data_IF_950278002537
#
_entry.id   IF_950278002537
#
_cell.length_a   1.000
_cell.length_b   1.000
_cell.length_c   1.000
_cell.angle_alpha   90.00
_cell.angle_beta   90.00
_cell.angle_gamma   90.00
#
_symmetry.space_group_name_H-M   'P 1'
#
loop_
_entity.id
_entity.type
_entity.pdbx_description
1 polymer ?
#
# COMPACT_ATOMS: atom_id res chain seq x y z
N UNK A 1 8.13 24.57 -21.55
CA UNK A 1 7.27 23.11 -21.37
C UNK A 1 8.14 22.98 -20.31
N UNK A 2 9.11 22.49 -19.50
CA UNK A 2 9.66 21.63 -18.59
C UNK A 2 9.03 21.45 -17.04
N UNK A 3 8.24 22.61 -16.58
CA UNK A 3 7.84 22.58 -15.74
C UNK A 3 6.83 21.38 -15.45
N UNK A 4 6.48 21.18 -16.50
CA UNK A 4 5.19 20.23 -16.60
C UNK A 4 5.20 18.20 -15.75
N UNK A 5 6.90 18.24 -16.00
CA UNK A 5 7.00 16.91 -15.72
C UNK A 5 7.33 16.79 -14.61
N UNK A 6 7.63 17.34 -13.53
CA UNK A 6 7.58 17.52 -11.61
C UNK A 6 6.11 17.45 -10.99
N UNK A 7 5.55 18.46 -11.61
CA UNK A 7 3.65 18.65 -11.49
C UNK A 7 2.96 17.35 -12.15
N UNK A 8 3.50 16.57 -13.06
CA UNK A 8 2.79 15.02 -12.76
C UNK A 8 2.74 14.22 -12.12
N UNK A 9 3.54 13.88 -11.30
CA UNK A 9 3.43 12.80 -10.14
C UNK A 9 3.34 13.67 -9.40
N UNK A 10 3.38 15.06 -8.94
CA UNK A 10 2.87 15.43 -7.68
C UNK A 10 1.29 16.11 -8.02
N UNK A 11 0.65 16.04 -9.46
CA UNK A 11 -0.77 16.62 -9.94
C UNK A 11 -0.89 14.99 -10.23
N UNK A 12 -0.11 13.66 -10.37
CA UNK A 12 -1.27 12.32 -10.10
C UNK A 12 -1.86 12.24 -8.21
N UNK A 13 -0.57 12.59 -7.64
CA UNK A 13 -0.69 12.62 -6.11
C UNK A 13 -2.11 13.34 -6.02
N UNK A 14 -1.90 14.58 -5.86
CA UNK A 14 -3.16 16.11 -5.96
C UNK A 14 -4.04 15.56 -6.96
N UNK A 15 -4.14 15.23 -7.95
CA UNK A 15 -5.14 14.73 -8.36
C UNK A 15 -6.36 13.57 -8.06
N UNK A 16 -4.87 12.78 -7.67
CA UNK A 16 -5.87 11.68 -6.17
C UNK A 16 -6.44 12.33 -5.35
N UNK A 17 -6.06 13.49 -4.86
CA UNK A 17 -6.13 14.23 -3.21
C UNK A 17 -7.04 15.18 -3.74
N UNK A 18 -7.44 15.62 -5.02
CA UNK A 18 -8.46 16.68 -5.79
C UNK A 18 -9.76 15.79 -6.57
N UNK A 19 -9.61 14.75 -6.88
CA UNK A 19 -10.84 13.82 -7.47
C UNK A 19 -11.36 13.39 -5.63
N UNK A 20 -10.88 13.72 -4.86
CA UNK A 20 -10.86 13.64 -3.44
C UNK A 20 -11.62 15.20 -2.95
N UNK A 21 -11.40 16.08 -3.46
CA UNK A 21 -11.78 17.67 -2.40
C UNK A 21 -13.59 17.69 -2.83
N UNK A 22 -14.20 17.02 -3.66
CA UNK A 22 -16.12 16.77 -3.42
C UNK A 22 -16.28 15.90 -2.48
N UNK A 23 -15.32 14.86 -1.84
CA UNK A 23 -16.26 13.47 -1.27
C UNK A 23 -14.89 13.39 -0.05
N UNK A 24 -15.65 13.59 1.16
CA UNK A 24 -14.67 13.68 2.45
C UNK A 24 -13.52 12.19 2.29
N UNK A 25 -12.54 11.75 1.17
CA UNK A 25 -11.76 10.83 1.03
C UNK A 25 -10.75 10.94 2.49
N UNK A 26 -10.45 10.37 3.38
CA UNK A 26 -9.56 10.06 4.11
C UNK A 26 -8.80 9.30 3.59
N UNK A 27 -6.68 9.51 4.06
CA UNK A 27 -6.11 8.46 3.46
C UNK A 27 -5.28 8.09 5.00
N UNK A 28 -5.20 7.12 4.45
CA UNK A 28 -4.37 6.50 6.04
C UNK A 28 -2.87 6.24 5.43
N UNK A 29 -1.58 6.99 5.88
CA UNK A 29 -0.42 6.92 6.32
C UNK A 29 0.10 6.06 7.36
N UNK A 30 0.72 4.79 7.41
CA UNK A 30 1.47 3.91 8.27
C UNK A 30 2.27 5.28 9.02
N UNK A 31 3.21 5.85 8.85
CA UNK A 31 4.31 6.83 8.82
C UNK A 31 3.69 8.28 9.96
N UNK A 32 2.83 8.29 9.57
CA UNK A 32 2.16 9.78 10.46
C UNK A 32 1.16 9.16 11.15
N UNK A 33 0.01 8.12 10.69
CA UNK A 33 -1.24 7.76 11.64
C UNK A 33 -0.48 6.68 13.18
N UNK A 34 0.24 6.68 12.71
CA UNK A 34 1.13 5.41 14.07
C UNK A 34 1.79 6.43 14.59
N UNK A 35 1.84 6.43 16.13
CA UNK A 35 3.11 6.60 16.72
C UNK A 35 3.90 6.43 17.00
N UNK A 36 5.20 6.94 16.48
CA UNK A 36 6.48 6.59 16.05
C UNK A 36 7.54 6.37 17.31
N UNK A 37 6.95 7.30 18.33
CA UNK A 37 7.57 8.01 19.47
C UNK A 37 7.50 7.05 20.74
N UNK A 38 5.90 6.54 20.88
CA UNK A 38 5.45 6.43 21.99
C UNK A 38 5.12 4.27 21.53
N UNK A 39 5.75 3.84 22.37
CA UNK A 39 5.72 1.89 22.19
C UNK A 39 4.94 1.31 22.43
N UNK A 40 3.70 1.75 23.03
CA UNK A 40 2.57 2.08 23.56
C UNK A 40 1.21 1.85 22.78
N UNK A 41 0.86 3.37 22.21
CA UNK A 41 0.65 4.21 21.18
C UNK A 41 0.93 2.99 19.67
N UNK A 42 2.36 3.21 19.62
CA UNK A 42 2.50 2.03 18.38
C UNK A 42 1.91 0.85 18.52
N UNK A 43 1.89 0.28 18.97
CA UNK A 43 1.52 -0.82 19.63
C UNK A 43 0.14 -0.97 19.16
N UNK A 44 -1.01 -0.33 19.91
CA UNK A 44 -2.23 -0.04 19.42
C UNK A 44 -2.33 0.71 17.89
N UNK A 45 -1.50 1.04 17.65
CA UNK A 45 -1.65 1.64 15.99
C UNK A 45 -1.64 0.29 15.14
N UNK A 46 -0.18 -0.76 15.20
CA UNK A 46 -0.65 -1.46 14.72
C UNK A 46 -1.55 -2.25 14.74
N UNK A 47 -1.86 -2.91 16.12
CA UNK A 47 -3.44 -3.93 16.20
C UNK A 47 -4.21 -3.26 15.47
N UNK A 48 -4.35 -2.14 15.12
CA UNK A 48 -5.80 -1.40 14.50
C UNK A 48 -5.30 -1.62 12.70
N UNK A 49 -4.28 -1.45 12.34
CA UNK A 49 -3.70 -1.79 11.04
C UNK A 49 -5.14 -2.33 10.52
N UNK A 50 -5.19 -3.54 10.64
CA UNK A 50 -5.96 -4.74 9.79
C UNK A 50 -7.41 -4.42 10.07
N UNK A 51 -7.77 -3.34 10.63
CA UNK A 51 -9.21 -2.47 10.71
C UNK A 51 -9.56 -1.57 9.47
N UNK A 52 -8.34 -0.77 9.65
CA UNK A 52 -8.31 0.24 8.59
C UNK A 52 -8.48 -0.85 7.14
N UNK A 53 -6.99 -0.95 6.58
CA UNK A 53 -7.00 -2.10 5.69
C UNK A 53 -8.99 -2.94 5.13
N UNK A 54 -9.18 -3.10 6.22
CA UNK A 54 -10.52 -3.55 5.86
C UNK A 54 -11.65 -2.70 5.39
N UNK A 55 -11.54 -1.42 5.91
CA UNK A 55 -12.55 -0.39 5.42
C UNK A 55 -11.92 0.40 4.43
N UNK A 56 -11.12 -0.07 3.60
CA UNK A 56 -10.15 0.93 2.64
C UNK A 56 -10.68 0.60 1.21
N UNK A 57 -11.13 1.76 0.61
CA UNK A 57 -11.51 1.20 -1.14
C UNK A 57 -10.57 0.68 -1.90
N UNK A 58 -9.52 1.60 -1.61
CA UNK A 58 -8.15 1.34 -2.28
C UNK A 58 -6.88 1.24 -1.42
N UNK A 59 -5.89 1.05 -1.75
CA UNK A 59 -4.64 0.46 -1.73
C UNK A 59 -3.62 1.17 -2.71
N UNK A 60 -2.73 2.05 -2.08
CA UNK A 60 -1.95 2.46 -3.13
C UNK A 60 -0.47 1.90 -2.44
N UNK A 61 0.57 1.29 -3.28
CA UNK A 61 1.53 0.63 -2.67
C UNK A 61 2.64 1.56 -3.60
N UNK A 62 3.76 2.44 -2.93
CA UNK A 62 4.93 2.64 -3.44
C UNK A 62 5.95 1.64 -3.54
N UNK A 63 6.11 0.85 -4.35
CA UNK A 63 6.97 -0.10 -4.84
C UNK A 63 7.91 0.23 -4.62
N UNK A 64 9.53 -0.58 -4.17
CA UNK A 64 10.80 -0.31 -4.62
C UNK A 64 11.21 -1.97 -4.36
N UNK A 65 11.92 -2.21 -4.71
CA UNK A 65 13.09 -3.45 -4.76
C UNK A 65 13.22 -4.47 -3.46
N UNK A 66 12.95 -3.59 -2.23
CA UNK A 66 13.13 -3.87 -1.32
C UNK A 66 11.39 -3.72 -0.37
N UNK A 67 10.87 -3.75 -1.05
CA UNK A 67 9.37 -3.67 -0.67
C UNK A 67 8.93 -5.26 0.17
N UNK A 68 9.02 -6.73 -0.94
CA UNK A 68 8.67 -7.54 -0.39
C UNK A 68 9.85 -8.37 0.99
N UNK A 69 10.51 -7.79 1.44
CA UNK A 69 11.31 -7.84 2.29
C UNK A 69 11.23 -7.41 3.43
N UNK A 70 9.98 -6.05 3.32
CA UNK A 70 9.48 -6.04 4.63
C UNK A 70 8.29 -6.53 4.93
N UNK A 71 8.18 -6.95 6.59
CA UNK A 71 7.46 -8.16 6.83
C UNK A 71 5.68 -7.39 7.17
N UNK A 72 5.97 -6.17 6.99
CA UNK A 72 4.64 -5.61 7.40
C UNK A 72 3.84 -5.40 6.10
N UNK A 73 4.79 -4.61 5.20
CA UNK A 73 4.88 -4.19 3.50
C UNK A 73 3.87 -6.19 3.07
N UNK A 74 4.08 -6.98 3.38
CA UNK A 74 3.24 -8.17 2.93
C UNK A 74 2.53 -8.41 3.68
N UNK A 75 2.57 -7.85 5.01
CA UNK A 75 1.20 -8.60 5.48
C UNK A 75 -0.15 -7.43 5.07
N UNK A 76 0.49 -6.33 5.09
CA UNK A 76 -0.73 -5.41 4.12
C UNK A 76 -1.47 -5.52 3.01
N UNK A 77 -0.24 -6.14 2.21
CA UNK A 77 -0.86 -6.87 1.10
C UNK A 77 -1.53 -7.77 1.00
N UNK A 78 -1.45 -8.76 1.92
CA UNK A 78 -1.84 -10.04 2.17
C UNK A 78 -3.28 -9.67 2.63
N UNK A 79 -3.81 -9.03 3.50
CA UNK A 79 -5.10 -8.90 4.01
C UNK A 79 -5.90 -8.24 3.15
N UNK A 80 -5.30 -6.90 2.01
CA UNK A 80 -6.27 -6.29 1.06
C UNK A 80 -6.17 -7.77 -0.20
N UNK A 81 -5.35 -8.55 -0.44
CA UNK A 81 -5.76 -9.62 -0.88
C UNK A 81 -6.42 -10.90 -0.81
N UNK A 82 -6.37 -11.29 0.38
CA UNK A 82 -7.31 -12.57 1.38
C UNK A 82 -8.75 -11.74 1.25
N UNK A 83 -8.65 -10.76 1.80
CA UNK A 83 -9.93 -10.45 1.50
C UNK A 83 -11.17 -10.81 0.40
N UNK A 84 -10.36 -10.55 -1.11
CA UNK A 84 -11.22 -10.69 -2.14
C UNK A 84 -11.36 -12.50 -2.37
N UNK A 85 -10.46 -13.33 -1.45
CA UNK A 85 -10.53 -14.66 -1.61
C UNK A 85 -11.42 -15.31 -0.82
N UNK A 86 -11.91 -14.71 0.24
CA UNK A 86 -13.58 -15.56 0.79
C UNK A 86 -14.64 -15.69 0.31
N UNK A 87 -14.33 -16.29 -1.27
CA UNK A 87 -15.38 -17.20 -1.81
C UNK A 87 -14.92 -18.45 -1.66
N UNK A 88 -15.35 -18.90 -0.45
CA UNK A 88 -15.35 -20.82 -0.08
C UNK A 88 -14.60 -21.45 -0.42
N UNK A 89 -14.04 -22.03 -2.02
CA UNK A 89 -12.94 -22.81 -2.52
C UNK A 89 -11.41 -22.70 -1.62
N UNK A 90 -11.25 -21.73 -1.28
CA UNK A 90 -9.51 -21.12 -0.72
C UNK A 90 -9.91 -21.88 1.10
N UNK A 91 -10.71 -21.44 1.40
CA UNK A 91 -11.28 -21.88 3.24
C UNK A 91 -10.78 -23.56 3.21
N UNK A 92 -11.30 -24.10 2.17
CA UNK A 92 -10.66 -25.50 2.67
C UNK A 92 -8.89 -25.74 2.20
N UNK A 93 -8.31 -25.00 1.52
CA UNK A 93 -6.93 -25.17 0.96
C UNK A 93 -5.98 -24.95 2.39
N UNK A 94 -6.33 -23.84 2.86
CA UNK A 94 -6.12 -22.66 4.27
C UNK A 94 -6.49 -23.71 5.38
N UNK A 95 -7.18 -24.23 5.70
CA UNK A 95 -7.50 -25.45 6.41
C UNK A 95 -6.78 -26.53 6.97
N UNK A 96 -6.70 -27.06 5.57
CA UNK A 96 -5.68 -27.88 5.30
C UNK A 96 -4.48 -27.47 5.47
N UNK A 97 -3.53 -26.65 4.73
CA UNK A 97 -2.56 -25.89 4.91
C UNK A 97 -2.26 -26.03 6.67
N UNK A 98 -2.89 -25.22 7.13
CA UNK A 98 -2.96 -24.81 8.72
C UNK A 98 -3.33 -25.74 9.64
N UNK A 99 -3.89 -26.80 9.46
CA UNK A 99 -4.09 -28.04 9.95
C UNK A 99 -2.74 -29.04 10.56
N UNK A 100 -1.80 -28.91 9.39
CA UNK A 100 -0.31 -29.26 9.24
C UNK A 100 0.41 -28.44 10.84
N UNK A 101 0.13 -27.41 10.83
CA UNK A 101 0.79 -26.76 11.69
C UNK A 101 0.75 -26.20 12.87
N UNK A 102 -0.10 -27.10 13.75
CA UNK A 102 -0.44 -27.70 15.68
C UNK A 102 0.88 -28.23 15.88
N UNK A 103 2.22 -27.69 16.31
CA UNK A 103 2.42 -28.07 17.77
C UNK A 103 1.98 -29.22 18.33
N UNK A 104 2.77 -30.38 17.80
CA UNK A 104 2.30 -31.50 18.89
C UNK A 104 3.25 -31.40 20.32
N UNK A 105 2.23 -30.45 21.14
CA UNK A 105 2.28 -30.82 23.09
C UNK A 105 2.12 -29.81 23.40
N UNK A 106 1.17 -29.44 23.60
CA UNK A 106 0.47 -28.57 25.35
C UNK A 106 -0.77 -29.50 25.61
N UNK A 107 -0.89 -30.65 26.07
CA UNK A 107 -1.62 -30.94 27.35
C UNK A 107 -1.94 -29.95 28.66
N UNK A 108 -2.58 -30.13 28.45
CA UNK A 108 -3.65 -29.72 30.15
C UNK A 108 -3.75 -28.03 29.95
N UNK A 109 -5.24 -27.95 29.59
CA UNK A 109 -6.27 -26.78 30.32
C UNK A 109 -7.27 -27.20 29.89
N UNK A 110 -8.32 -28.47 30.70
CA UNK A 110 -9.92 -28.10 30.67
C UNK A 110 -9.92 -27.49 31.71
N UNK A 111 -11.11 -27.35 31.74
CA UNK A 111 -11.39 -26.36 33.05
C UNK A 111 -11.22 -25.28 33.78
N UNK A 112 -11.56 -24.24 33.30
CA UNK A 112 -12.86 -23.27 34.02
C UNK A 112 -13.71 -22.32 32.85
N UNK A 113 -15.08 -22.58 32.71
CA UNK A 113 -16.03 -21.78 32.57
C UNK A 113 -17.62 -22.45 32.83
N UNK A 114 -17.82 -23.13 33.61
CA UNK A 114 -18.86 -23.05 34.00
C UNK A 114 -19.50 -22.67 35.04
N UNK A 115 -19.68 -21.23 34.98
CA UNK A 115 -20.62 -20.58 35.86
C UNK A 115 -20.65 -18.98 36.04
N UNK A 116 -21.16 -18.55 35.04
CA UNK A 116 -22.26 -17.42 35.26
C UNK A 116 -23.85 -17.86 35.26
N UNK A 117 -24.64 -17.80 36.17
CA UNK A 117 -25.96 -17.54 36.56
C UNK A 117 -26.47 -16.13 36.67
N UNK A 118 -27.81 -16.46 35.84
CA UNK A 118 -28.77 -15.38 35.80
C UNK A 118 -28.84 -14.50 37.35
N UNK A 119 -28.67 -12.87 36.33
CA UNK A 119 -29.63 -12.44 37.03
C UNK A 119 -30.73 -11.68 36.25
N UNK A 120 -31.51 -11.80 35.94
CA UNK A 120 -32.91 -11.35 35.80
C UNK A 120 -33.50 -9.95 36.12
N UNK A 121 -33.29 -9.21 35.18
CA UNK A 121 -33.79 -7.58 35.50
C UNK A 121 -34.52 -7.40 34.29
N UNK A 122 -36.21 -7.46 35.04
CA UNK A 122 -37.62 -6.98 34.05
C UNK A 122 -36.73 -5.28 33.91
N UNK A 123 -36.76 -4.96 32.79
CA UNK A 123 -37.01 -3.24 32.64
C UNK A 123 -37.74 -3.60 30.66
N UNK A 124 -38.87 -4.01 30.34
CA UNK A 124 -39.40 -3.92 29.08
C UNK A 124 -39.85 -2.65 28.76
N UNK A 125 -38.62 -2.36 27.80
CA UNK A 125 -38.86 -0.59 27.01
C UNK A 125 -37.94 -1.15 25.60
N UNK A 126 -38.66 -1.18 24.50
CA UNK A 126 -38.68 -1.01 23.37
C UNK A 126 -37.73 -0.35 22.29
N UNK A 127 -35.86 -1.15 23.15
CA UNK A 127 -34.58 -1.21 21.98
C UNK A 127 -34.52 -2.34 21.19
N UNK A 128 -35.50 -3.16 20.77
CA UNK A 128 -35.13 -4.71 19.69
C UNK A 128 -35.58 -3.72 18.36
N UNK A 129 -36.49 -2.20 18.35
CA UNK A 129 -36.25 -2.16 16.88
C UNK A 129 -35.67 -1.33 16.60
N UNK A 130 -35.11 -0.85 17.46
CA UNK A 130 -33.24 0.37 16.84
C UNK A 130 -31.88 -0.73 16.72
N UNK A 131 -31.89 -1.39 17.64
CA UNK A 131 -30.79 -2.35 17.48
C UNK A 131 -31.02 -2.99 15.84
N UNK A 132 -32.40 -3.55 15.55
CA UNK A 132 -32.33 -3.87 14.22
C UNK A 132 -32.51 -3.71 13.10
N UNK A 133 -32.88 -1.85 13.46
CA UNK A 133 -32.58 -1.10 11.96
C UNK A 133 -31.12 -0.43 11.97
N UNK A 134 -30.33 -0.46 13.16
CA UNK A 134 -28.86 -0.41 12.92
C UNK A 134 -28.08 -1.80 12.00
N UNK A 135 -28.84 -2.94 13.15
CA UNK A 135 -28.34 -3.74 12.51
C UNK A 135 -28.29 -4.17 10.98
N UNK A 136 -29.63 -4.07 10.76
CA UNK A 136 -30.45 -3.93 8.99
C UNK A 136 -29.70 -2.68 8.26
N UNK A 137 -29.37 -1.95 8.47
CA UNK A 137 -28.32 -0.83 7.81
C UNK A 137 -26.79 -1.66 7.83
N UNK A 138 -26.27 -1.94 9.02
CA UNK A 138 -24.90 -2.35 9.24
C UNK A 138 -25.30 -3.66 7.81
N UNK A 139 -25.53 -4.45 7.98
CA UNK A 139 -25.75 -5.51 7.03
C UNK A 139 -26.02 -4.77 5.65
N UNK A 140 -26.78 -4.29 4.63
CA UNK A 140 -27.02 -3.66 3.99
C UNK A 140 -25.73 -3.01 3.10
N UNK A 141 -24.92 -2.71 4.10
CA UNK A 141 -23.74 -1.57 3.94
C UNK A 141 -22.54 -3.08 3.13
N UNK A 142 -22.48 -3.96 3.79
CA UNK A 142 -21.81 -5.46 3.85
C UNK A 142 -21.43 -5.58 2.48
N UNK A 143 -23.08 -5.90 1.90
CA UNK A 143 -23.45 -6.93 0.74
C UNK A 143 -22.66 -6.51 -0.62
N UNK A 144 -22.34 -4.60 -0.64
CA UNK A 144 -21.54 -4.61 -1.20
C UNK A 144 -19.83 -5.18 -1.72
N UNK A 145 -19.95 -6.10 -2.36
CA UNK A 145 -18.41 -6.37 -2.41
C UNK A 145 -17.78 -5.06 -3.49
N UNK A 146 -17.28 -4.68 -2.58
CA UNK A 146 -16.79 -3.38 -3.34
C UNK A 146 -15.11 -3.76 -3.67
N UNK A 147 -15.21 -4.22 -5.20
CA UNK A 147 -13.92 -4.37 -5.82
C UNK A 147 -12.53 -3.49 -5.29
N UNK A 148 -11.75 -3.34 -4.65
CA UNK A 148 -10.48 -3.05 -3.53
C UNK A 148 -9.98 -2.84 -5.32
N UNK A 149 -9.24 -1.22 -5.31
CA UNK A 149 -8.63 -1.04 -5.95
C UNK A 149 -7.02 -0.83 -5.62
N UNK A 150 -6.24 -1.75 -5.82
CA UNK A 150 -4.73 -2.25 -5.46
C UNK A 150 -4.11 -1.65 -6.54
N UNK A 151 -3.28 -0.58 -5.85
CA UNK A 151 -3.00 0.24 -7.22
C UNK A 151 -1.21 0.36 -6.85
N UNK A 152 -0.35 0.06 -7.94
CA UNK A 152 1.40 -0.32 -7.24
C UNK A 152 1.67 0.93 -8.42
N UNK A 153 3.13 1.35 -7.51
CA UNK A 153 3.59 2.10 -8.35
C UNK A 153 5.01 2.56 -7.67
N UNK A 154 6.17 2.23 -8.83
CA UNK A 154 6.97 2.03 -8.41
C UNK A 154 8.05 3.62 -8.19
N UNK A 155 8.65 3.55 -6.99
CA UNK A 155 9.07 4.90 -6.87
C UNK A 155 10.05 5.62 -7.35
N UNK A 156 10.85 4.60 -7.90
CA UNK A 156 11.90 5.11 -9.25
C UNK A 156 11.08 6.35 -10.41
N UNK A 157 9.81 6.32 -10.10
CA UNK A 157 9.29 6.91 -10.97
C UNK A 157 9.46 8.59 -11.03
N UNK A 158 9.70 8.76 -9.44
CA UNK A 158 9.60 10.01 -9.25
C UNK A 158 10.97 10.43 -9.22
N UNK A 159 11.99 9.60 -9.19
CA UNK A 159 13.68 10.30 -9.60
C UNK A 159 13.94 10.38 -10.88
N UNK A 160 13.16 9.49 -11.71
CA UNK A 160 13.60 9.75 -12.77
C UNK A 160 12.59 11.45 -13.40
N UNK A 161 11.60 11.40 -13.06
CA UNK A 161 10.79 12.87 -12.88
C UNK A 161 11.49 14.12 -12.79
N UNK A 162 12.43 14.13 -11.83
CA UNK A 162 13.68 14.89 -11.34
C UNK A 162 14.42 14.97 -11.95
N UNK A 163 15.07 13.64 -12.81
CA UNK A 163 16.27 13.75 -12.95
C UNK A 163 15.86 14.75 -14.53
N UNK A 164 14.84 14.16 -15.47
CA UNK A 164 14.12 14.60 -16.77
C UNK A 164 14.07 16.15 -16.50
N UNK A 165 13.28 16.49 -15.40
CA UNK A 165 13.66 18.10 -14.73
C UNK A 165 14.82 19.01 -14.71
N UNK A 166 15.39 18.33 -13.91
CA UNK A 166 17.24 19.05 -13.97
C UNK A 166 17.89 19.09 -15.23
N UNK A 167 17.76 18.02 -16.16
CA UNK A 167 18.56 17.96 -17.23
C UNK A 167 17.95 19.05 -18.48
N UNK A 168 16.59 18.89 -18.73
CA UNK A 168 15.79 19.75 -19.28
C UNK A 168 16.24 21.00 -19.01
N UNK A 169 15.81 21.66 -17.73
CA UNK A 169 16.77 22.94 -16.97
C UNK A 169 17.68 23.04 -17.38
N UNK A 170 19.02 22.79 -17.25
CA UNK A 170 20.42 22.98 -17.79
C UNK A 170 20.44 22.87 -19.20
N UNK A 171 19.79 22.06 -20.04
CA UNK A 171 19.99 22.61 -21.36
C UNK A 171 19.25 23.23 -21.87
N UNK A 172 17.92 24.02 -21.31
CA UNK A 172 17.53 25.56 -21.60
C UNK A 172 18.32 26.96 -21.15
N UNK A 173 19.03 26.46 -19.90
CA UNK A 173 20.06 27.62 -19.64
C UNK A 173 21.05 27.73 -20.78
N UNK A 174 21.89 26.07 -20.61
CA UNK A 174 23.03 26.16 -21.87
C UNK A 174 22.59 26.56 -23.15
N UNK A 175 21.53 26.53 -23.33
CA UNK A 175 21.08 27.36 -24.85
C UNK A 175 20.96 28.34 -24.67
N UNK A 176 20.27 28.60 -23.87
CA UNK A 176 20.25 30.57 -23.82
C UNK A 176 21.93 31.14 -23.31
N UNK A 177 23.01 30.34 -23.38
CA UNK A 177 24.40 31.09 -23.23
C UNK A 177 24.91 30.22 -24.27
N UNK A 178 24.60 29.47 -25.06
CA UNK A 178 25.10 29.22 -26.43
C UNK A 178 24.22 30.08 -27.29
N UNK A 179 23.44 30.61 -27.64
CA UNK A 179 22.65 31.78 -28.24
C UNK A 179 23.24 32.76 -28.25
N UNK A 180 23.67 33.31 -27.08
CA UNK A 180 24.73 34.40 -26.91
C UNK A 180 26.24 34.37 -27.59
N UNK A 181 26.79 32.99 -26.94
CA UNK A 181 28.31 32.68 -27.34
C UNK A 181 28.48 32.63 -28.91
N UNK A 182 27.75 31.48 -29.19
CA UNK A 182 28.42 31.13 -30.35
C UNK A 182 26.70 30.63 -31.74
N UNK A 183 25.82 31.49 -31.83
CA UNK A 183 24.74 31.55 -32.60
C UNK A 183 24.77 30.69 -34.05
N UNK A 184 25.59 31.00 -34.58
CA UNK A 184 25.94 29.51 -35.63
C UNK A 184 25.67 28.41 -35.18
N UNK A 185 25.97 28.12 -34.03
CA UNK A 185 25.83 26.37 -34.22
C UNK A 185 24.92 26.13 -32.69
N UNK A 186 23.76 27.01 -32.87
CA UNK A 186 22.70 26.57 -31.63
C UNK A 186 21.68 25.23 -32.09
N UNK A 187 21.52 24.72 -33.44
CA UNK A 187 20.76 24.15 -33.97
C UNK A 187 21.54 22.72 -34.07
N UNK A 188 22.84 22.55 -34.10
CA UNK A 188 23.35 21.49 -33.29
C UNK A 188 23.40 21.17 -32.23
N UNK A 189 23.33 22.31 -31.19
CA UNK A 189 23.67 21.76 -29.48
C UNK A 189 22.14 21.74 -29.36
N UNK A 190 20.80 22.07 -29.54
CA UNK A 190 19.49 21.57 -29.79
C UNK A 190 19.40 20.20 -30.09
N UNK A 191 20.06 20.03 -31.18
CA UNK A 191 19.94 18.48 -31.91
C UNK A 191 20.26 17.56 -31.07
N UNK A 192 22.09 17.55 -30.09
CA UNK A 192 22.73 17.08 -29.42
C UNK A 192 21.81 16.75 -28.12
N UNK A 193 21.45 17.59 -26.95
CA UNK A 193 20.05 17.85 -26.17
C UNK A 193 19.21 17.07 -26.21
N UNK A 194 18.68 17.11 -27.18
CA UNK A 194 17.47 16.15 -27.50
C UNK A 194 17.58 14.49 -27.62
N UNK A 195 18.74 14.29 -28.82
CA UNK A 195 19.51 13.38 -28.43
C UNK A 195 19.78 12.45 -27.45
N UNK A 196 20.59 13.42 -26.42
CA UNK A 196 20.92 12.69 -25.53
C UNK A 196 19.71 12.61 -24.39
N UNK A 197 18.51 13.57 -24.44
CA UNK A 197 17.22 12.98 -23.81
C UNK A 197 16.82 12.10 -23.88
N UNK A 198 16.80 11.78 -25.47
CA UNK A 198 16.31 10.12 -25.78
C UNK A 198 16.82 9.41 -25.49
N UNK A 199 18.03 9.08 -25.21
CA UNK A 199 19.42 8.24 -24.24
C UNK A 199 18.61 7.95 -23.05
N UNK A 200 18.77 9.07 -22.49
CA UNK A 200 18.00 8.92 -20.75
C UNK A 200 16.97 8.49 -20.72
N UNK A 201 16.20 8.64 -21.38
CA UNK A 201 14.68 8.38 -21.88
C UNK A 201 14.46 6.34 -21.68
N UNK A 202 15.30 6.51 -22.84
CA UNK A 202 14.92 5.08 -23.53
C UNK A 202 15.83 3.67 -22.52
N UNK A 203 16.99 4.34 -21.84
CA UNK A 203 17.56 3.69 -20.73
C UNK A 203 16.88 4.07 -19.34
N UNK A 204 15.68 4.69 -18.81
CA UNK A 204 14.59 4.58 -17.97
C UNK A 204 13.93 3.82 -18.32
N UNK A 205 12.91 3.89 -19.72
CA UNK A 205 11.79 3.15 -20.11
C UNK A 205 12.67 1.40 -20.23
N UNK A 206 13.74 0.87 -20.48
CA UNK A 206 14.11 -0.58 -20.44
C UNK A 206 14.46 -0.87 -18.85
N UNK A 207 14.42 0.33 -17.84
CA UNK A 207 15.03 0.07 -16.22
C UNK A 207 13.50 -0.20 -16.00
N UNK A 208 12.78 0.62 -16.29
CA UNK A 208 11.27 0.76 -15.29
C UNK A 208 10.73 -0.51 -15.73
N UNK A 209 10.61 -0.93 -17.48
CA UNK A 209 10.08 -2.31 -17.62
C UNK A 209 10.77 -3.71 -17.01
N UNK A 210 11.86 -3.52 -16.87
CA UNK A 210 12.76 -4.41 -16.32
C UNK A 210 12.17 -4.65 -15.30
N UNK A 211 11.61 -3.33 -13.82
CA UNK A 211 11.42 -3.57 -12.73
C UNK A 211 10.03 -4.13 -12.35
N UNK A 212 9.33 -3.61 -13.59
CA UNK A 212 7.85 -4.33 -13.91
C UNK A 212 7.67 -5.82 -14.30
N UNK A 213 8.63 -6.30 -14.72
CA UNK A 213 8.85 -7.63 -14.96
C UNK A 213 9.32 -8.20 -13.78
N UNK A 214 10.04 -7.38 -13.00
CA UNK A 214 10.66 -7.99 -11.57
C UNK A 214 9.30 -8.39 -10.35
N UNK A 215 8.92 -7.12 -10.54
CA UNK A 215 7.56 -6.83 -9.68
C UNK A 215 6.25 -7.95 -10.03
N UNK A 216 6.29 -8.37 -11.07
CA UNK A 216 5.54 -9.15 -11.54
C UNK A 216 6.07 -10.49 -11.32
N UNK A 217 7.20 -11.03 -11.40
CA UNK A 217 7.78 -12.45 -10.81
C UNK A 217 7.77 -12.66 -9.32
N UNK A 218 7.87 -11.45 -8.40
CA UNK A 218 8.06 -11.47 -7.13
C UNK A 218 6.34 -11.69 -6.72
N UNK A 219 5.06 -11.04 -6.84
CA UNK A 219 4.05 -11.74 -7.13
C UNK A 219 3.78 -12.82 -7.14
N UNK A 220 4.39 -13.13 -8.23
CA UNK A 220 3.77 -14.58 -8.70
C UNK A 220 4.67 -15.56 -7.98
N UNK A 221 5.26 -15.34 -7.21
CA UNK A 221 6.63 -16.39 -6.54
C UNK A 221 5.87 -16.08 -4.75
N UNK A 222 5.38 -14.96 -4.47
CA UNK A 222 5.46 -14.59 -3.54
C UNK A 222 4.35 -15.34 -2.55
N UNK A 223 5.22 -16.00 -1.59
CA UNK A 223 4.20 -17.06 -1.00
C UNK A 223 4.56 -16.50 0.93
N UNK A 224 3.27 -16.71 1.86
CA UNK A 224 3.58 -16.23 3.11
C UNK A 224 4.53 -16.33 3.93
N UNK A 225 5.17 -18.06 3.66
CA UNK A 225 6.26 -18.41 4.32
C UNK A 225 7.63 -18.15 3.97
N UNK A 226 7.51 -17.13 3.20
CA UNK A 226 8.62 -16.56 1.99
C UNK A 226 8.76 -15.13 2.80
N UNK A 227 8.05 -14.58 3.60
CA UNK A 227 7.81 -13.21 4.04
C UNK A 227 8.58 -13.17 5.15
N UNK A 228 10.19 -13.21 4.75
CA UNK A 228 10.57 -13.05 6.32
C UNK A 228 11.34 -12.00 6.95
N UNK A 229 11.13 -11.88 8.15
CA UNK A 229 11.10 -10.09 9.08
C UNK A 229 12.65 -10.40 9.26
N UNK A 230 13.16 -9.71 8.36
CA UNK A 230 14.83 -9.27 8.24
C UNK A 230 15.37 -8.60 9.14
N UNK A 231 14.37 -7.59 9.89
CA UNK A 231 14.10 -6.56 10.88
C UNK A 231 14.46 -7.31 13.12
N UNK A 232 15.67 -7.81 13.51
CA UNK A 232 16.07 -8.61 14.46
C UNK A 232 14.63 -7.85 15.28
N UNK A 233 14.30 -6.21 15.53
CA UNK A 233 13.38 -5.56 16.24
C UNK A 233 12.12 -6.18 16.23
N UNK A 234 11.60 -6.53 15.09
CA UNK A 234 9.95 -6.98 14.43
C UNK A 234 9.78 -8.45 14.59
N UNK A 235 11.05 -9.00 15.19
CA UNK A 235 11.11 -10.72 15.46
C UNK A 235 10.32 -11.03 16.72
N UNK A 236 10.66 -9.91 18.01
CA UNK A 236 9.95 -9.79 19.35
C UNK A 236 8.39 -9.69 18.58
N UNK A 237 8.05 -8.85 18.06
CA UNK A 237 5.93 -8.82 17.84
C UNK A 237 5.47 -10.17 17.32
N UNK A 238 6.29 -10.95 16.81
CA UNK A 238 5.95 -12.57 16.29
C UNK A 238 5.78 -13.40 16.72
N UNK A 239 6.80 -13.24 18.13
CA UNK A 239 6.92 -14.28 19.42
C UNK A 239 5.79 -14.32 20.50
N UNK A 240 5.24 -12.50 20.37
CA UNK A 240 4.32 -12.68 21.31
C UNK A 240 2.78 -12.69 21.22
#
# INVERSE_FOLDING_TARGET
MHIFAIFFMWARLVELAESTRDTKASYFLHCLCINQGDAELKQLGIDSIGAYLRNSDSMLVLWAPAYFTRLWCCFELVVVFMEKRTNSRFKSLLHNSFAEMRPTSVGAARDLQQNTSSTEIDHEETVPARIAAVATGVQRARNQTHDRKLIIIPVQMGVFCVACFVIGYVSCILGRVMDFLLPAQKDLFWALSVLGGCVVICRFCRRYSQDRLELSNQIAQFTVSRAECNIPRDHAFIKA
#
